data_IF_328387811121
#
_entry.id   IF_328387811121
#
_cell.length_a   1.000
_cell.length_b   1.000
_cell.length_c   1.000
_cell.angle_alpha   90.00
_cell.angle_beta   90.00
_cell.angle_gamma   90.00
#
_symmetry.space_group_name_H-M   'P 1'
#
loop_
_entity.id
_entity.type
_entity.pdbx_description
1 polymer ?
#
# COMPACT_ATOMS: atom_id res chain seq x y z
N UNK A 1 1.63 8.18 -19.47
CA UNK A 1 0.09 8.30 -19.75
C UNK A 1 0.24 8.23 -18.06
N UNK A 2 -0.60 8.83 -17.42
CA UNK A 2 -0.85 8.65 -16.11
C UNK A 2 -1.89 8.05 -15.50
N UNK A 3 -1.68 7.16 -14.85
CA UNK A 3 -2.74 5.60 -14.53
C UNK A 3 -3.29 5.86 -13.23
N UNK A 4 -4.04 5.80 -12.60
CA UNK A 4 -4.47 5.61 -11.08
C UNK A 4 -4.71 4.21 -10.52
N UNK A 5 -3.21 4.00 -9.56
CA UNK A 5 -3.62 2.73 -9.17
C UNK A 5 -3.58 2.94 -7.60
N UNK A 6 -4.35 1.72 -6.90
CA UNK A 6 -5.16 1.65 -6.05
C UNK A 6 -4.54 0.18 -5.60
N UNK A 7 -4.28 0.25 -3.85
CA UNK A 7 -3.25 -0.61 -3.06
C UNK A 7 -4.16 -0.62 -1.69
N UNK A 8 -4.17 -2.14 -1.13
CA UNK A 8 -4.58 -2.23 0.22
C UNK A 8 -3.51 -2.35 1.05
N UNK A 9 -2.93 -1.69 2.15
CA UNK A 9 -1.32 -1.55 2.15
C UNK A 9 -1.31 -1.37 4.15
N UNK A 10 -0.59 -1.94 4.87
CA UNK A 10 -0.39 -2.22 6.23
C UNK A 10 0.24 -1.12 6.37
N UNK A 11 0.15 0.00 7.29
CA UNK A 11 1.68 0.86 7.77
C UNK A 11 2.30 0.38 8.33
N UNK A 12 3.71 0.27 8.49
CA UNK A 12 4.66 0.23 9.05
C UNK A 12 4.70 0.15 10.30
N UNK A 13 4.46 1.62 10.82
CA UNK A 13 4.07 1.97 12.31
C UNK A 13 3.21 0.97 13.28
N UNK A 14 2.25 0.45 12.18
CA UNK A 14 0.98 -0.16 12.63
C UNK A 14 1.94 -1.59 12.75
N UNK A 15 2.81 -2.36 12.15
CA UNK A 15 3.54 -3.55 12.19
C UNK A 15 4.78 -3.78 13.47
N UNK A 16 5.08 -2.91 14.06
CA UNK A 16 5.72 -1.96 15.29
C UNK A 16 5.05 -3.05 16.05
N UNK A 17 3.45 -2.95 16.40
CA UNK A 17 2.89 -3.66 17.45
C UNK A 17 2.74 -4.79 17.33
N UNK A 18 3.45 -5.54 17.71
CA UNK A 18 3.56 -7.50 17.57
C UNK A 18 2.58 -8.00 18.08
N UNK A 19 1.87 -7.24 19.52
CA UNK A 19 0.94 -7.76 20.21
C UNK A 19 -0.18 -8.28 19.26
N UNK A 20 -0.79 -7.61 18.04
CA UNK A 20 -1.92 -7.95 17.34
C UNK A 20 -1.25 -8.60 16.22
N UNK A 21 -2.29 -9.86 15.76
CA UNK A 21 -2.19 -10.88 14.15
C UNK A 21 -1.98 -9.16 13.08
N UNK A 22 -1.68 -10.01 12.08
CA UNK A 22 -1.53 -9.04 10.46
C UNK A 22 -3.02 -9.02 10.34
N UNK A 23 -3.78 -9.94 10.78
CA UNK A 23 -5.34 -9.75 10.28
C UNK A 23 -5.95 -8.68 11.13
N UNK A 24 -5.73 -8.34 12.70
CA UNK A 24 -6.09 -7.68 13.29
C UNK A 24 -5.58 -5.73 13.03
N UNK A 25 -4.44 -5.64 12.01
CA UNK A 25 -3.86 -4.49 11.79
C UNK A 25 -4.72 -4.18 11.14
N UNK A 26 -4.71 -2.63 11.04
CA UNK A 26 -5.84 -1.53 10.24
C UNK A 26 -5.06 -1.82 8.47
N UNK A 27 -6.16 -2.02 7.88
CA UNK A 27 -5.42 -2.21 6.51
C UNK A 27 -6.00 -0.73 5.75
N UNK A 28 -5.05 -0.06 5.09
CA UNK A 28 -5.53 1.53 4.60
C UNK A 28 -5.61 1.28 2.98
N UNK A 29 -6.29 1.56 2.31
CA UNK A 29 -6.59 2.36 0.73
C UNK A 29 -5.20 3.46 0.55
N UNK A 30 -4.77 3.24 0.21
CA UNK A 30 -3.58 3.86 -1.36
C UNK A 30 -3.87 4.13 -2.32
N UNK A 31 -3.68 5.62 -2.78
CA UNK A 31 -4.26 5.89 -3.97
C UNK A 31 -3.44 6.64 -4.70
N UNK A 32 -2.74 6.47 -5.35
CA UNK A 32 -1.89 7.15 -6.62
C UNK A 32 -1.47 7.68 -7.82
N UNK A 33 -1.33 8.46 -8.50
CA UNK A 33 -1.09 8.60 -9.94
C UNK A 33 0.10 8.28 -9.98
N UNK A 34 0.68 7.39 -11.22
CA UNK A 34 1.99 6.95 -11.53
C UNK A 34 2.02 6.86 -13.13
N UNK A 35 3.34 6.74 -13.37
CA UNK A 35 3.02 6.37 -15.29
C UNK A 35 3.54 4.81 -14.94
N UNK A 36 3.49 3.81 -14.01
CA UNK A 36 3.48 2.70 -13.59
C UNK A 36 3.78 2.01 -12.53
N UNK A 37 2.75 0.68 -12.10
CA UNK A 37 2.96 -0.11 -10.84
C UNK A 37 3.71 0.39 -9.86
N UNK A 38 4.85 -0.09 -10.85
CA UNK A 38 6.25 -0.23 -9.92
C UNK A 38 6.70 1.29 -9.78
N UNK A 39 6.02 2.17 -10.07
CA UNK A 39 6.92 3.51 -9.70
C UNK A 39 5.59 4.12 -8.27
N UNK A 40 4.48 3.18 -8.41
CA UNK A 40 3.19 3.67 -7.67
C UNK A 40 3.59 2.77 -6.23
N UNK A 41 4.28 1.74 -6.56
CA UNK A 41 4.45 1.20 -5.31
C UNK A 41 5.82 1.17 -4.45
N UNK A 42 7.02 1.63 -5.23
CA UNK A 42 7.83 2.26 -4.67
C UNK A 42 7.74 3.56 -4.16
N UNK A 43 6.72 4.21 -4.04
CA UNK A 43 6.22 5.48 -3.50
C UNK A 43 5.75 4.94 -2.26
N UNK A 44 5.43 3.99 -1.96
CA UNK A 44 4.43 3.56 -0.69
C UNK A 44 5.13 2.58 0.32
N UNK A 45 6.24 1.78 -0.67
CA UNK A 45 6.71 0.97 -0.10
C UNK A 45 7.95 1.25 1.43
N UNK A 46 8.36 2.47 1.60
CA UNK A 46 8.93 3.21 2.26
C UNK A 46 8.17 3.00 3.81
N UNK A 47 6.95 3.28 3.81
CA UNK A 47 5.70 3.32 4.75
C UNK A 47 4.71 2.81 4.74
N UNK A 48 4.55 1.42 3.85
CA UNK A 48 3.43 0.64 3.69
C UNK A 48 3.80 -0.50 3.19
N UNK A 49 3.36 -1.50 4.00
CA UNK A 49 3.51 -2.71 3.19
C UNK A 49 2.11 -3.44 2.78
N UNK A 50 2.31 -3.61 1.51
CA UNK A 50 1.20 -3.94 0.26
C UNK A 50 0.97 -4.61 -0.02
N UNK A 51 -0.27 -5.36 0.29
CA UNK A 51 -0.92 -6.62 0.47
C UNK A 51 -1.30 -7.06 -0.74
N UNK A 52 -2.39 -6.22 -1.59
CA UNK A 52 -3.14 -6.60 -2.77
C UNK A 52 -3.17 -4.95 -3.52
N UNK A 53 -3.80 -5.61 -4.41
CA UNK A 53 -4.23 -4.07 -5.55
C UNK A 53 -2.95 -3.53 -6.82
N UNK A 54 -3.63 -3.01 -7.50
CA UNK A 54 -2.97 -2.66 -9.17
C UNK A 54 -3.46 -1.35 -9.27
N UNK A 55 -3.47 -1.41 -11.00
CA UNK A 55 -4.03 -0.33 -11.64
C UNK A 55 -5.41 -0.86 -11.68
N UNK A 56 -6.44 0.72 -11.58
CA UNK A 56 -7.68 0.76 -11.41
C UNK A 56 -8.30 1.47 -12.91
N UNK A 57 -7.32 2.11 -13.35
CA UNK A 57 -7.81 3.02 -14.61
C UNK A 57 -6.49 3.74 -15.41
#
# INVERSE_FOLDING_TARGET
MLYTFLFKGIARRDLSNTRKSIDELPTYTLRKQAESEQQARAFFAPFYVILEGGLVC
#
